data_IF_236213892266
#
_entry.id   IF_236213892266
#
_cell.length_a   1.000
_cell.length_b   1.000
_cell.length_c   1.000
_cell.angle_alpha   90.00
_cell.angle_beta   90.00
_cell.angle_gamma   90.00
#
_symmetry.space_group_name_H-M   'P 1'
#
loop_
_entity.id
_entity.type
_entity.pdbx_description
1 polymer ?
#
# COMPACT_ATOMS: atom_id res chain seq x y z
N UNK A 1 -1.14 25.58 -6.47
CA UNK A 1 -0.08 24.31 -5.97
C UNK A 1 -1.24 23.09 -5.30
N UNK A 2 -1.03 21.92 -5.87
CA UNK A 2 -1.93 21.08 -5.67
C UNK A 2 -1.32 20.20 -4.47
N UNK A 3 -2.53 19.49 -3.90
CA UNK A 3 -2.16 18.60 -2.85
C UNK A 3 -1.49 17.17 -3.13
N UNK A 4 -0.83 17.25 -4.36
CA UNK A 4 -0.13 16.01 -4.99
C UNK A 4 0.95 15.27 -3.77
N UNK A 5 1.42 15.72 -3.30
CA UNK A 5 2.64 15.17 -2.15
C UNK A 5 1.95 14.60 -1.20
N UNK A 6 0.55 14.91 -0.63
CA UNK A 6 0.08 14.61 0.34
C UNK A 6 -0.89 13.01 -0.28
N UNK A 7 -1.36 13.01 -1.68
CA UNK A 7 -1.93 12.33 -2.49
C UNK A 7 -0.82 10.78 -2.53
N UNK A 8 0.47 11.88 -3.05
CA UNK A 8 1.12 10.43 -3.74
C UNK A 8 1.67 9.25 -2.61
N UNK A 9 1.39 9.71 -0.80
CA UNK A 9 1.51 8.61 -0.26
C UNK A 9 0.89 7.86 -0.50
N UNK A 10 -0.68 7.78 -0.93
CA UNK A 10 -1.72 7.25 -0.67
C UNK A 10 -1.14 5.55 -2.24
N UNK A 11 -0.50 6.02 -3.20
CA UNK A 11 -0.18 5.67 -4.16
C UNK A 11 -0.02 4.12 -3.84
N UNK A 12 1.04 4.15 -3.47
CA UNK A 12 1.64 2.07 -3.04
C UNK A 12 0.22 1.55 -2.35
N UNK A 13 -0.55 2.28 -1.63
CA UNK A 13 -1.56 1.29 -1.09
C UNK A 13 -2.58 1.11 -2.01
N UNK A 14 -2.96 2.02 -2.96
CA UNK A 14 -4.14 1.46 -4.24
C UNK A 14 -3.33 0.05 -5.05
N UNK A 15 -1.60 0.70 -5.59
CA UNK A 15 -1.21 -0.28 -6.25
C UNK A 15 -1.34 -1.64 -5.21
N UNK A 16 -1.42 -2.04 -4.19
CA UNK A 16 -1.32 -3.26 -3.07
C UNK A 16 -2.25 -3.66 -3.14
N UNK A 17 -2.97 -2.81 -3.42
CA UNK A 17 -4.59 -3.71 -2.96
C UNK A 17 -5.37 -4.05 -4.14
N UNK A 18 -4.93 -3.86 -5.82
CA UNK A 18 -5.41 -3.94 -6.79
C UNK A 18 -4.63 -4.82 -6.71
N UNK A 19 -3.32 -4.83 -6.80
CA UNK A 19 -2.51 -5.99 -7.29
C UNK A 19 -2.87 -7.23 -6.09
N UNK A 20 -3.36 -7.12 -5.12
CA UNK A 20 -4.27 -8.60 -4.34
C UNK A 20 -5.24 -9.30 -4.64
N UNK A 21 -6.19 -8.25 -5.62
CA UNK A 21 -7.48 -8.30 -6.08
C UNK A 21 -7.20 -9.26 -7.71
N UNK A 22 -6.35 -9.00 -8.55
CA UNK A 22 -5.92 -9.32 -9.56
C UNK A 22 -4.28 -9.15 -10.10
N UNK A 23 -4.20 -9.69 -11.69
CA UNK A 23 -2.70 -8.77 -11.66
C UNK A 23 -3.15 -7.90 -12.26
N UNK A 24 -1.86 -6.48 -12.53
CA UNK A 24 -2.30 -5.48 -12.68
C UNK A 24 -1.03 -5.29 -13.81
N UNK A 25 -1.79 -4.23 -14.60
CA UNK A 25 -0.44 -4.06 -15.48
C UNK A 25 0.11 -2.36 -15.67
N UNK A 26 1.39 -1.89 -16.17
CA UNK A 26 1.33 -0.07 -15.70
C UNK A 26 0.60 0.63 -16.29
N UNK A 27 0.18 0.49 -17.33
CA UNK A 27 -0.74 0.88 -18.03
C UNK A 27 -1.98 0.93 -17.54
N UNK A 28 -2.97 0.02 -17.51
CA UNK A 28 -3.66 0.39 -16.35
C UNK A 28 -4.16 0.87 -15.04
N UNK A 29 -3.29 0.70 -14.29
CA UNK A 29 -2.89 1.14 -13.21
C UNK A 29 -2.55 2.81 -12.91
N UNK A 30 -1.86 3.51 -14.19
CA UNK A 30 -1.78 4.45 -14.82
C UNK A 30 -3.48 5.29 -14.69
N UNK A 31 -4.18 4.41 -15.70
CA UNK A 31 -5.27 5.04 -16.25
C UNK A 31 -6.31 4.43 -14.70
N UNK A 32 -6.21 3.61 -14.07
CA UNK A 32 -7.20 3.67 -12.60
C UNK A 32 -6.73 4.82 -11.74
N UNK A 33 -5.30 5.16 -11.51
CA UNK A 33 -4.82 6.64 -10.78
C UNK A 33 -5.42 7.27 -11.66
N UNK A 34 -5.34 7.86 -12.54
CA UNK A 34 -6.04 9.21 -13.09
C UNK A 34 -7.59 9.36 -12.66
N UNK A 35 -8.00 8.41 -12.83
CA UNK A 35 -9.69 8.35 -12.91
C UNK A 35 -9.52 8.51 -11.38
N UNK A 36 -9.10 7.84 -10.11
CA UNK A 36 -9.55 8.70 -8.87
C UNK A 36 -8.94 10.14 -8.25
N UNK A 37 -8.24 11.04 -9.64
CA UNK A 37 -7.97 12.23 -9.78
C UNK A 37 -6.71 12.53 -9.46
N UNK A 38 -5.43 11.11 -9.49
CA UNK A 38 -3.93 11.18 -9.06
C UNK A 38 -3.24 11.81 -10.58
N UNK A 39 -2.82 12.94 -10.27
CA UNK A 39 -1.52 13.54 -11.38
C UNK A 39 -0.57 12.80 -11.46
N UNK A 40 -0.55 11.39 -12.09
CA UNK A 40 0.58 10.65 -12.02
C UNK A 40 1.08 10.32 -13.20
N UNK A 41 2.22 10.23 -14.27
CA UNK A 41 2.65 9.73 -15.27
C UNK A 41 3.48 8.23 -15.35
N UNK A 42 3.93 7.99 -16.38
CA UNK A 42 4.66 6.60 -16.40
C UNK A 42 6.37 6.64 -15.23
N UNK A 43 6.93 8.36 -15.10
CA UNK A 43 8.01 8.34 -14.28
C UNK A 43 8.01 8.28 -13.25
N UNK A 44 6.74 8.38 -12.85
CA UNK A 44 6.81 8.02 -11.54
C UNK A 44 5.61 6.33 -10.96
N UNK A 45 5.18 5.75 -12.00
CA UNK A 45 4.60 4.89 -11.27
C UNK A 45 5.97 3.65 -11.74
N UNK A 46 6.05 3.72 -12.92
CA UNK A 46 7.08 2.49 -13.08
C UNK A 46 8.35 2.32 -11.82
N UNK A 47 8.95 3.46 -11.49
CA UNK A 47 10.17 3.69 -10.28
C UNK A 47 9.31 3.05 -9.36
N UNK A 48 8.39 2.80 -8.87
CA UNK A 48 7.13 2.98 -7.67
C UNK A 48 6.98 1.42 -7.61
N UNK A 49 6.16 1.28 -9.17
CA UNK A 49 6.10 -0.51 -9.15
C UNK A 49 7.76 -1.31 -8.97
N UNK A 50 8.84 -1.14 -9.36
CA UNK A 50 10.25 -1.49 -9.60
C UNK A 50 10.63 -1.73 -8.07
N UNK A 51 10.22 -0.20 -7.54
CA UNK A 51 10.74 -0.71 -5.98
C UNK A 51 9.40 -1.20 -5.02
N UNK A 52 8.35 -1.58 -5.21
CA UNK A 52 7.76 -2.75 -4.44
C UNK A 52 7.99 -3.58 -5.26
N UNK A 53 8.49 -4.28 -5.61
CA UNK A 53 8.82 -5.75 -6.60
C UNK A 53 10.12 -5.85 -5.84
N UNK A 54 11.03 -5.10 -5.54
CA UNK A 54 12.49 -5.21 -4.93
C UNK A 54 12.21 -5.44 -3.67
N UNK A 55 11.12 -4.57 -2.84
CA UNK A 55 10.80 -4.96 -1.41
C UNK A 55 9.95 -6.37 -1.48
N UNK A 56 10.04 -6.93 -2.29
CA UNK A 56 9.65 -8.18 -2.49
C UNK A 56 7.70 -8.02 -1.78
N UNK A 57 7.10 -6.83 -2.39
CA UNK A 57 5.50 -6.51 -1.97
C UNK A 57 4.93 -7.52 -2.96
N UNK A 58 5.36 -7.18 -4.33
CA UNK A 58 5.06 -7.44 -6.04
C UNK A 58 5.73 -8.17 -6.66
N UNK A 59 4.87 -9.02 -7.15
CA UNK A 59 5.98 -10.16 -8.49
C UNK A 59 5.52 -9.60 -9.58
N UNK A 60 6.76 -9.89 -10.36
CA UNK A 60 6.02 -9.35 -12.10
C UNK A 60 5.86 -11.12 -12.80
N UNK A 61 5.32 -10.76 -13.72
CA UNK A 61 5.51 -12.07 -14.42
C UNK A 61 5.45 -10.99 -16.36
N UNK A 62 6.60 -11.63 -16.75
CA UNK A 62 6.39 -10.95 -18.19
C UNK A 62 5.56 -12.18 -19.47
N UNK A 63 4.84 -11.31 -20.02
CA UNK A 63 3.85 -12.14 -21.20
C UNK A 63 4.53 -11.35 -22.48
N UNK A 64 4.70 -12.74 -23.53
CA UNK A 64 4.94 -11.70 -24.88
C UNK A 64 3.80 -12.17 -25.49
N UNK A 65 3.31 -10.72 -26.47
CA UNK A 65 2.40 -11.14 -27.58
C UNK A 65 2.74 -10.75 -28.60
N UNK A 66 3.12 -11.63 -29.89
CA UNK A 66 4.47 -11.49 -30.91
C UNK A 66 5.15 -10.27 -30.50
N UNK A 67 5.19 -9.11 -30.80
CA UNK A 67 6.56 -8.06 -30.97
C UNK A 67 6.73 -7.44 -29.88
N UNK A 68 4.90 -7.67 -28.86
CA UNK A 68 5.39 -7.00 -27.86
C UNK A 68 5.42 -7.69 -26.40
N UNK A 69 5.86 -7.12 -25.41
CA UNK A 69 6.13 -8.10 -24.27
C UNK A 69 5.23 -6.93 -23.18
N UNK A 70 5.08 -7.77 -22.43
CA UNK A 70 4.23 -7.01 -21.58
C UNK A 70 4.25 -7.80 -19.96
N UNK A 71 4.52 -6.48 -18.84
CA UNK A 71 4.71 -6.92 -17.60
C UNK A 71 3.55 -6.51 -17.06
N UNK A 72 3.09 -7.88 -16.05
CA UNK A 72 1.91 -7.61 -15.44
C UNK A 72 2.78 -7.95 -14.21
N UNK A 73 1.83 -7.51 -12.54
CA UNK A 73 2.39 -7.07 -11.50
C UNK A 73 1.04 -7.75 -10.59
N UNK A 74 1.57 -9.07 -9.70
CA UNK A 74 0.54 -9.04 -8.48
C UNK A 74 1.30 -9.16 -7.13
N UNK A 75 0.42 -9.15 -6.59
CA UNK A 75 0.69 -9.26 -4.60
C UNK A 75 1.09 -10.55 -4.31
N UNK A 76 2.70 -10.29 -3.57
CA UNK A 76 2.99 -12.00 -3.13
C UNK A 76 2.76 -11.84 -1.85
N UNK A 77 2.97 -13.11 -0.96
CA UNK A 77 2.27 -13.39 0.53
C UNK A 77 2.59 -12.18 1.03
N UNK A 78 3.54 -12.00 1.30
CA UNK A 78 4.49 -10.26 2.05
C UNK A 78 3.75 -9.27 1.90
N UNK A 79 3.21 -8.86 0.50
CA UNK A 79 2.57 -7.77 0.13
C UNK A 79 0.81 -7.71 0.55
N UNK A 80 0.59 -8.65 0.45
CA UNK A 80 -0.97 -9.00 1.44
C UNK A 80 -1.31 -8.94 2.70
N UNK A 81 0.18 -9.35 3.37
CA UNK A 81 0.66 -9.47 4.69
C UNK A 81 0.59 -7.46 5.16
N UNK A 82 1.76 -6.79 4.02
CA UNK A 82 1.59 -5.46 4.79
C UNK A 82 0.38 -4.68 4.02
N UNK A 83 0.06 -5.20 3.28
CA UNK A 83 -1.86 -4.77 3.33
C UNK A 83 -2.67 -4.56 4.22
N UNK A 84 -2.86 -5.90 5.02
CA UNK A 84 -3.27 -5.94 5.78
C UNK A 84 -3.31 -5.21 7.62
N UNK A 85 -1.81 -5.14 7.15
CA UNK A 85 -1.28 -4.56 8.57
C UNK A 85 -1.19 -3.20 8.72
N UNK A 86 -1.97 -2.24 7.46
CA UNK A 86 -1.44 -1.25 7.47
C UNK A 86 -3.34 -0.40 7.21
N UNK A 87 -4.02 -1.27 7.14
CA UNK A 87 -5.15 -0.94 7.26
C UNK A 87 -5.90 -0.18 8.52
N UNK A 88 -5.47 -1.25 9.52
CA UNK A 88 -6.20 -0.31 10.79
C UNK A 88 -5.44 1.23 10.93
N UNK A 89 -4.55 1.15 10.69
CA UNK A 89 -3.52 3.12 10.38
C UNK A 89 -4.62 4.18 9.76
N UNK A 90 -4.97 3.30 8.37
CA UNK A 90 -5.75 3.61 7.21
C UNK A 90 -7.30 4.15 7.83
N UNK A 91 -8.07 3.61 8.43
CA UNK A 91 -9.08 3.16 9.19
C UNK A 91 -9.10 4.43 10.46
N UNK A 92 -8.07 4.29 10.92
CA UNK A 92 -8.20 5.48 12.17
C UNK A 92 -7.99 6.81 11.49
N UNK A 93 -7.11 6.73 10.39
CA UNK A 93 -7.04 8.27 9.46
C UNK A 93 -8.16 8.55 9.08
N UNK A 94 -8.87 7.56 8.07
CA UNK A 94 -10.00 8.10 7.85
C UNK A 94 -11.34 8.61 8.49
N UNK A 95 -11.31 8.13 9.44
CA UNK A 95 -12.12 8.39 10.63
C UNK A 95 -11.85 10.00 11.72
N UNK A 96 -10.58 9.79 11.41
CA UNK A 96 -10.61 11.26 11.99
C UNK A 96 -10.41 12.09 11.03
N UNK A 97 -9.80 12.31 9.87
CA UNK A 97 -10.21 13.04 8.70
C UNK A 97 -11.38 13.47 8.20
N UNK A 98 -12.33 12.29 8.53
CA UNK A 98 -13.41 12.50 7.89
C UNK A 98 -14.73 12.36 8.59
N UNK A 99 -15.08 11.58 9.54
CA UNK A 99 -15.64 11.70 10.15
C UNK A 99 -15.76 12.50 11.97
N UNK A 100 -14.37 13.23 12.05
CA UNK A 100 -13.91 14.26 13.27
C UNK A 100 -13.62 13.36 14.53
N UNK A 101 -14.24 12.06 14.57
CA UNK A 101 -13.95 11.43 15.78
C UNK A 101 -12.55 11.30 16.15
N UNK A 102 -12.42 12.36 17.29
CA UNK A 102 -11.18 12.19 18.19
C UNK A 102 -11.00 11.08 18.95
N UNK A 103 -10.36 9.86 18.61
CA UNK A 103 -10.19 9.26 19.40
C UNK A 103 -9.32 9.22 20.00
N UNK A 104 -9.39 8.92 21.39
CA UNK A 104 -8.07 9.30 22.38
C UNK A 104 -7.28 8.02 21.81
N UNK A 105 -5.90 8.59 22.14
CA UNK A 105 -4.65 7.32 21.54
C UNK A 105 -4.86 6.17 22.15
N UNK A 106 -5.16 5.05 21.65
CA UNK A 106 -4.78 3.54 21.69
C UNK A 106 -3.31 3.73 22.77
N UNK A 107 -3.92 3.72 24.31
CA UNK A 107 -2.74 3.49 25.03
C UNK A 107 -1.97 1.93 24.13
N UNK A 108 -0.51 1.78 24.18
CA UNK A 108 0.17 0.67 24.36
C UNK A 108 -0.23 0.02 24.97
N UNK A 109 -0.48 -1.30 24.33
CA UNK A 109 -0.97 -2.22 24.87
C UNK A 109 0.51 -2.40 26.10
N UNK A 110 -0.25 -2.21 27.34
CA UNK A 110 0.66 -2.93 28.26
C UNK A 110 1.99 -3.77 28.32
N UNK A 111 3.33 -2.90 28.43
CA UNK A 111 4.25 -3.48 29.50
C UNK A 111 3.54 -3.69 30.63
N UNK A 112 3.46 -4.84 30.94
CA UNK A 112 3.46 -5.77 32.84
C UNK A 112 3.73 -7.37 32.00
N UNK A 113 3.90 -7.71 33.13
CA UNK A 113 5.07 -8.78 33.47
C UNK A 113 6.00 -9.56 32.97
N UNK A 114 7.17 -9.36 33.64
CA UNK A 114 7.62 -9.96 34.68
C UNK A 114 8.90 -9.17 35.56
N UNK A 115 8.56 -8.46 36.57
CA UNK A 115 9.44 -8.55 37.82
C UNK A 115 8.92 -9.47 38.98
N UNK A 116 9.34 -9.81 40.14
CA UNK A 116 9.36 -10.29 41.46
C UNK A 116 8.39 -11.08 42.42
N UNK A 117 8.83 -12.60 42.44
CA UNK A 117 9.01 -13.59 43.40
C UNK A 117 9.88 -14.06 43.77
N UNK A 118 10.52 -12.86 44.95
CA UNK A 118 11.16 -13.80 46.25
C UNK A 118 10.52 -13.21 46.93
N UNK A 119 10.08 -13.59 48.04
CA UNK A 119 10.73 -14.40 49.00
C UNK A 119 10.01 -15.70 49.99
N UNK A 120 10.89 -16.34 50.33
CA UNK A 120 11.09 -16.77 51.76
C UNK A 120 12.06 -17.53 52.17
#
# INVERSE_FOLDING_TARGET
MTHDFLLAGLIPLHVLHHSVEGEIYGQAMLDELRHHGYRIGPGTLYPLLHRLEERGYLKAREERNGKTMRRYYRATPKGRTALEAVKPQVSELFSEVIQGDRHPPQRSRSRRRTTIGEPS
#
